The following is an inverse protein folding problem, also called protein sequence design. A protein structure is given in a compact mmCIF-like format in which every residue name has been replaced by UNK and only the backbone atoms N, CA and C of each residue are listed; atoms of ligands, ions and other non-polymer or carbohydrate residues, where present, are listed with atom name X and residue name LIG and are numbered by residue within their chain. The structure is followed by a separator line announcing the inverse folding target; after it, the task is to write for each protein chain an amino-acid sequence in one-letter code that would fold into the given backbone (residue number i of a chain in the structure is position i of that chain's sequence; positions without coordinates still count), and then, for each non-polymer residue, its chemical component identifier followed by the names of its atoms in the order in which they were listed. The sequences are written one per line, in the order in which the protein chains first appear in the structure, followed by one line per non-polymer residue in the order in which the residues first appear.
data_IF_642192222933
#
_entry.id   IF_642192222933
#
_cell.length_a   1.000
_cell.length_b   1.000
_cell.length_c   1.000
_cell.angle_alpha   90.00
_cell.angle_beta   90.00
_cell.angle_gamma   90.00
#
_symmetry.space_group_name_H-M   'P 1'
#
loop_
_entity.id
_entity.type
_entity.pdbx_description
1 polymer ?
#
# COMPACT_ATOMS: atom_id res chain seq x y z
N UNK A 1 28.86 6.14 -1.54
CA UNK A 1 27.40 5.87 -2.56
C UNK A 1 27.98 5.17 -3.22
N UNK A 2 28.87 4.90 -4.19
CA UNK A 2 29.00 3.76 -4.83
C UNK A 2 28.87 2.27 -4.16
N UNK A 3 29.60 1.80 -2.98
CA UNK A 3 29.04 0.40 -2.47
C UNK A 3 27.69 0.36 -2.35
N UNK A 4 26.86 0.92 -1.92
CA UNK A 4 25.80 0.71 -1.45
C UNK A 4 25.35 0.46 -2.75
N UNK A 5 25.28 0.77 -3.99
CA UNK A 5 24.57 0.64 -5.01
C UNK A 5 24.77 -0.79 -5.36
N UNK A 6 26.23 -0.84 -5.47
CA UNK A 6 26.34 -2.64 -5.70
C UNK A 6 26.15 -3.60 -5.23
N UNK A 7 25.90 -3.28 -3.73
CA UNK A 7 25.27 -4.20 -2.81
C UNK A 7 23.79 -4.39 -3.14
N UNK A 8 23.07 -3.34 -3.54
CA UNK A 8 21.87 -3.85 -4.20
C UNK A 8 21.62 -4.70 -5.32
N UNK A 9 22.39 -4.45 -6.23
CA UNK A 9 22.58 -5.75 -7.70
C UNK A 9 22.97 -7.17 -7.05
N UNK A 10 23.74 -7.43 -5.88
CA UNK A 10 23.98 -8.67 -5.50
C UNK A 10 23.02 -9.11 -4.61
N UNK A 11 22.31 -8.52 -3.65
CA UNK A 11 20.85 -8.92 -3.34
C UNK A 11 19.80 -9.46 -4.85
N UNK A 12 20.02 -8.40 -5.62
CA UNK A 12 19.11 -8.40 -7.08
C UNK A 12 19.31 -10.30 -7.35
N UNK A 13 20.80 -10.78 -7.17
CA UNK A 13 21.49 -12.08 -7.52
C UNK A 13 20.37 -13.03 -7.08
N UNK A 14 20.07 -12.82 -5.62
CA UNK A 14 19.37 -14.14 -4.87
C UNK A 14 17.91 -14.23 -4.69
N UNK A 15 17.67 -12.66 -5.43
CA UNK A 15 16.00 -12.89 -5.66
C UNK A 15 15.46 -13.72 -6.59
N UNK A 16 15.88 -14.06 -7.82
CA UNK A 16 15.12 -14.68 -8.83
C UNK A 16 15.35 -16.52 -8.28
N UNK A 17 15.95 -17.22 -7.54
CA UNK A 17 15.85 -18.11 -6.42
C UNK A 17 15.23 -18.55 -5.56
N UNK A 18 15.11 -17.39 -4.75
CA UNK A 18 13.92 -17.12 -4.00
C UNK A 18 12.91 -17.05 -4.09
N UNK A 19 12.16 -16.52 -5.54
CA UNK A 19 11.40 -16.44 -5.96
C UNK A 19 11.28 -17.58 -6.72
N UNK A 20 12.09 -18.37 -7.19
CA UNK A 20 11.76 -19.22 -7.86
C UNK A 20 11.22 -20.88 -6.72
N UNK A 21 11.85 -20.78 -5.57
CA UNK A 21 11.56 -21.69 -4.48
C UNK A 21 10.05 -21.19 -4.14
N UNK A 22 9.73 -19.74 -3.63
CA UNK A 22 8.28 -19.46 -3.57
C UNK A 22 7.59 -20.39 -4.46
N UNK A 23 7.51 -20.05 -5.73
CA UNK A 23 6.62 -20.09 -7.03
C UNK A 23 6.26 -21.66 -6.78
N UNK A 24 7.01 -22.68 -6.25
CA UNK A 24 6.95 -23.92 -5.79
C UNK A 24 6.19 -24.51 -4.61
N UNK A 25 6.03 -23.57 -3.47
CA UNK A 25 5.69 -23.69 -2.52
C UNK A 25 3.72 -23.10 -2.67
N UNK A 26 4.17 -22.03 -4.31
CA UNK A 26 2.53 -21.97 -4.33
C UNK A 26 1.46 -22.80 -4.71
N UNK A 27 2.72 -23.56 -5.50
CA UNK A 27 1.93 -24.46 -6.66
C UNK A 27 1.50 -25.66 -5.85
N UNK A 28 1.99 -26.08 -4.23
CA UNK A 28 1.83 -26.86 -3.53
C UNK A 28 0.32 -26.55 -2.70
N UNK A 29 -0.06 -25.43 -2.47
CA UNK A 29 -1.52 -24.89 -2.04
C UNK A 29 -2.55 -25.06 -2.89
N UNK A 30 -4.08 -26.13 -2.25
CA UNK A 30 -4.84 -26.36 -2.83
C UNK A 30 -5.70 -25.32 -3.12
N UNK A 31 -5.07 -23.95 -1.79
CA UNK A 31 -5.79 -22.63 -2.19
C UNK A 31 -4.89 -21.59 -2.80
N UNK A 32 -4.68 -21.63 -3.73
CA UNK A 32 -3.29 -20.71 -4.39
C UNK A 32 -3.49 -19.37 -4.23
N UNK A 33 -4.98 -19.03 -4.12
CA UNK A 33 -4.95 -17.31 -4.25
C UNK A 33 -5.02 -16.83 -2.71
N UNK A 34 -5.62 -17.68 -1.70
CA UNK A 34 -5.19 -17.45 -0.43
C UNK A 34 -3.96 -17.93 0.32
N UNK A 35 -3.25 -18.66 -0.10
CA UNK A 35 -1.53 -18.30 -0.38
C UNK A 35 -1.29 -16.94 -0.59
N UNK A 36 -1.41 -16.81 -1.87
CA UNK A 36 -0.71 -15.48 -2.15
C UNK A 36 -1.15 -14.57 -1.65
N UNK A 37 -2.20 -14.25 -0.62
CA UNK A 37 -2.36 -13.21 0.35
C UNK A 37 -1.46 -13.53 1.72
N UNK A 38 -1.54 -14.43 1.41
CA UNK A 38 -0.90 -15.32 3.25
C UNK A 38 0.68 -15.08 3.06
N UNK A 39 1.24 -15.16 1.88
CA UNK A 39 2.44 -15.01 1.89
C UNK A 39 2.76 -13.27 1.35
N UNK A 40 1.93 -12.53 0.73
CA UNK A 40 1.67 -11.25 0.16
C UNK A 40 2.18 -10.47 1.71
N UNK A 41 1.43 -10.87 2.46
CA UNK A 41 0.96 -10.28 3.93
C UNK A 41 2.15 -10.11 4.66
N UNK A 42 2.50 -11.63 4.69
CA UNK A 42 3.84 -12.21 5.89
C UNK A 42 4.89 -10.89 5.30
N UNK A 43 5.49 -11.17 4.19
CA UNK A 43 6.56 -10.49 2.91
C UNK A 43 6.83 -8.95 3.33
N UNK A 44 5.41 -8.48 3.49
CA UNK A 44 5.32 -6.96 4.35
C UNK A 44 5.71 -6.70 5.61
N UNK A 45 5.21 -7.99 6.39
CA UNK A 45 5.73 -7.79 7.42
C UNK A 45 6.70 -7.84 7.91
N UNK A 46 7.51 -8.96 7.04
CA UNK A 46 8.80 -9.10 7.40
C UNK A 46 9.67 -7.61 6.75
N UNK A 47 8.81 -7.13 5.88
CA UNK A 47 9.92 -5.92 5.28
C UNK A 47 9.76 -4.70 6.03
N UNK A 48 8.70 -4.36 6.55
CA UNK A 48 8.69 -3.61 7.65
C UNK A 48 9.61 -3.89 9.36
N UNK A 49 9.13 -4.67 9.44
CA UNK A 49 10.34 -5.44 10.55
C UNK A 49 11.70 -5.10 10.06
N UNK A 50 12.26 -5.58 9.00
CA UNK A 50 13.52 -5.31 8.99
C UNK A 50 13.67 -3.85 8.49
N UNK A 51 12.91 -2.74 7.95
CA UNK A 51 12.83 -1.66 7.50
C UNK A 51 13.01 -0.61 9.04
N UNK A 52 12.53 -1.34 10.44
CA UNK A 52 12.31 -0.89 11.94
C UNK A 52 14.09 -1.58 12.21
N UNK A 53 14.25 -2.43 12.02
CA UNK A 53 15.52 -3.28 12.82
C UNK A 53 16.72 -2.11 12.19
N UNK A 54 16.64 -2.02 10.90
CA UNK A 54 17.63 -0.75 10.34
C UNK A 54 17.67 0.30 10.25
N UNK A 55 16.37 0.75 10.63
CA UNK A 55 16.09 2.29 11.06
C UNK A 55 16.79 2.45 12.80
N UNK A 56 16.11 1.51 13.03
CA UNK A 56 16.70 1.81 14.86
C UNK A 56 17.95 1.43 15.18
N UNK A 57 18.84 0.42 14.54
CA UNK A 57 20.25 0.14 13.92
C UNK A 57 21.01 1.65 13.82
N UNK A 58 20.80 2.20 12.74
CA UNK A 58 21.39 3.29 12.01
C UNK A 58 21.06 4.29 12.93
N UNK A 59 19.88 4.87 13.16
CA UNK A 59 19.71 5.54 14.35
C UNK A 59 20.96 6.02 15.77
N UNK A 60 21.22 4.43 16.55
CA UNK A 60 21.29 4.36 17.21
C UNK A 60 22.87 4.55 17.16
N UNK A 61 23.08 4.06 15.89
CA UNK A 61 24.59 3.73 15.61
C UNK A 61 25.55 5.03 14.94
N UNK A 62 24.58 5.71 14.44
CA UNK A 62 25.07 6.71 13.38
C UNK A 62 24.45 8.21 14.05
N UNK A 63 24.66 8.06 15.13
CA UNK A 63 24.83 9.86 16.26
C UNK A 63 25.49 10.55 16.05
N UNK A 64 26.76 10.10 15.92
CA UNK A 64 27.76 11.03 16.05
C UNK A 64 28.50 10.76 15.28
N UNK A 65 28.55 11.92 13.88
CA UNK A 65 29.09 12.21 13.09
C UNK A 65 30.86 11.95 13.59
N UNK A 66 31.50 11.68 14.36
CA UNK A 66 32.92 11.18 15.11
C UNK A 66 32.70 9.83 15.10
N UNK A 67 32.16 9.18 14.76
CA UNK A 67 32.28 7.49 15.25
C UNK A 67 32.37 6.82 13.62
N UNK A 68 31.62 7.27 12.72
CA UNK A 68 31.66 7.48 11.49
C UNK A 68 33.10 7.65 10.80
N UNK A 69 33.53 8.77 11.45
CA UNK A 69 34.75 9.11 10.56
C UNK A 69 35.99 8.36 11.53
N UNK A 70 35.98 7.82 12.81
CA UNK A 70 36.61 6.82 13.08
C UNK A 70 36.52 5.73 12.80
N UNK A 71 35.16 5.24 12.27
CA UNK A 71 35.02 3.89 11.64
C UNK A 71 35.66 4.04 10.24
N UNK A 72 36.28 5.19 9.53
CA UNK A 72 36.54 5.54 7.68
C UNK A 72 37.92 5.84 8.20
N UNK A 73 38.24 6.60 9.23
CA UNK A 73 39.67 6.94 9.51
C UNK A 73 40.72 5.77 10.35
N UNK A 74 40.56 4.71 10.98
CA UNK A 74 41.06 3.85 11.35
C UNK A 74 41.76 2.98 10.42
N UNK A 75 41.15 2.68 8.93
CA UNK A 75 41.93 1.96 8.30
C UNK A 75 41.73 0.01 8.33
N UNK A 76 41.49 0.02 9.26
CA UNK A 76 40.93 -1.52 9.93
C UNK A 76 39.62 -1.64 9.24
N UNK A 77 40.22 -2.49 7.76
CA UNK A 77 39.52 -2.69 7.13
C UNK A 77 37.51 -3.43 8.05
N UNK A 78 37.54 -3.33 9.07
CA UNK A 78 35.39 -3.43 9.85
C UNK A 78 34.51 -3.35 9.02
N UNK A 79 34.84 -2.51 8.17
CA UNK A 79 33.40 -2.14 7.49
C UNK A 79 33.36 -3.04 6.33
N UNK A 80 34.49 -3.01 5.58
CA UNK A 80 35.01 -3.66 4.22
C UNK A 80 34.72 -5.16 4.83
N UNK A 81 35.09 -5.59 6.10
CA UNK A 81 35.53 -7.07 5.99
C UNK A 81 33.70 -7.85 6.81
N UNK A 82 33.44 -6.93 7.51
CA UNK A 82 32.11 -6.94 8.12
C UNK A 82 30.93 -7.01 7.28
N UNK A 83 31.36 -5.77 5.94
CA UNK A 83 30.27 -6.16 4.69
C UNK A 83 30.53 -6.79 3.70
N UNK A 84 31.72 -7.28 3.88
CA UNK A 84 32.19 -8.57 2.33
C UNK A 84 32.23 -9.69 3.17
N UNK A 85 32.10 -10.18 4.20
CA UNK A 85 31.64 -11.44 4.86
C UNK A 85 30.52 -11.97 4.38
N UNK A 86 29.40 -11.48 3.83
CA UNK A 86 28.41 -11.73 3.36
C UNK A 86 28.29 -12.17 1.73
N UNK A 87 28.95 -11.36 1.07
CA UNK A 87 29.07 -11.87 -0.57
C UNK A 87 30.90 -12.27 -0.75
N UNK A 88 31.10 -13.69 -0.66
CA UNK A 88 32.60 -14.17 -1.53
C UNK A 88 32.84 -13.65 -2.46
N UNK A 89 31.99 -13.38 -3.11
CA UNK A 89 32.64 -12.79 -4.74
C UNK A 89 33.31 -11.00 -4.60
N UNK A 90 32.27 -10.19 -3.77
CA UNK A 90 32.73 -8.99 -3.19
C UNK A 90 34.13 -9.11 -2.88
N UNK A 91 34.47 -9.58 -1.40
CA UNK A 91 35.74 -9.98 -1.01
C UNK A 91 36.84 -10.11 -1.56
N UNK A 92 37.00 -11.41 -3.08
CA UNK A 92 37.52 -11.94 -3.41
C UNK A 92 37.63 -10.64 -4.32
N UNK A 93 36.74 -9.55 -5.12
CA UNK A 93 37.21 -8.58 -6.14
C UNK A 93 37.64 -7.53 -5.62
N UNK A 94 37.73 -7.49 -4.41
CA UNK A 94 38.22 -6.38 -3.41
C UNK A 94 39.91 -6.85 -3.14
N UNK A 95 40.03 -7.66 -2.64
CA UNK A 95 41.46 -8.26 -2.82
C UNK A 95 42.26 -8.62 -4.06
N UNK A 96 41.39 -8.42 -5.45
CA UNK A 96 42.06 -8.49 -6.61
C UNK A 96 42.51 -6.94 -7.14
N UNK A 97 41.98 -5.87 -6.08
CA UNK A 97 41.59 -4.97 -6.75
C UNK A 97 42.84 -3.92 -6.01
N UNK A 98 43.17 -4.55 -4.28
CA UNK A 98 44.18 -3.68 -3.78
C UNK A 98 45.48 -5.02 -3.70
N UNK A 99 45.43 -5.73 -4.40
CA UNK A 99 46.69 -6.81 -4.22
C UNK A 99 48.04 -6.16 -5.04
N UNK A 100 49.16 -5.82 -4.82
CA UNK A 100 50.23 -5.31 -5.43
C UNK A 100 51.03 -6.26 -6.81
N UNK A 101 50.61 -7.36 -5.98
CA UNK A 101 50.72 -8.66 -6.38
C UNK A 101 50.22 -9.54 -7.69
N UNK A 102 50.81 -9.22 -9.03
CA UNK A 102 50.08 -9.78 -10.17
C UNK A 102 49.05 -11.31 -10.24
N UNK A 103 50.11 -12.00 -9.21
CA UNK A 103 50.13 -13.68 -9.32
C UNK A 103 48.60 -13.67 -8.46
N UNK A 104 48.63 -12.93 -7.76
CA UNK A 104 47.42 -13.18 -6.19
C UNK A 104 45.99 -12.34 -6.86
N UNK A 105 46.26 -11.33 -7.59
CA UNK A 105 45.63 -10.55 -8.50
C UNK A 105 45.04 -11.56 -9.68
N UNK A 106 45.61 -12.45 -10.06
CA UNK A 106 44.78 -13.54 -11.12
C UNK A 106 44.07 -14.46 -10.91
N UNK A 107 44.77 -15.11 -9.58
CA UNK A 107 44.09 -16.26 -8.06
C UNK A 107 42.24 -15.81 -8.34
N UNK A 108 42.51 -14.56 -7.55
CA UNK A 108 41.20 -14.03 -7.27
C UNK A 108 40.52 -13.77 -8.44
N UNK A 109 40.63 -13.30 -9.51
CA UNK A 109 39.73 -13.26 -10.76
C UNK A 109 39.49 -14.55 -10.80
N UNK A 110 40.10 -15.38 -11.25
CA UNK A 110 40.27 -16.92 -11.49
C UNK A 110 38.94 -17.30 -10.81
N UNK A 111 38.89 -17.24 -9.11
CA UNK A 111 38.12 -17.64 -8.00
C UNK A 111 37.10 -17.17 -8.22
N UNK A 112 36.49 -15.77 -8.64
CA UNK A 112 35.72 -15.03 -8.74
C UNK A 112 34.58 -15.81 -10.38
N UNK A 113 35.53 -16.03 -10.64
CA UNK A 113 35.23 -16.34 -12.54
C UNK A 113 34.49 -18.17 -11.92
N UNK A 114 34.81 -18.82 -11.67
CA UNK A 114 34.82 -20.32 -11.36
C UNK A 114 33.25 -20.14 -10.44
N UNK A 115 33.41 -19.32 -9.53
CA UNK A 115 32.35 -19.02 -8.15
C UNK A 115 31.10 -18.96 -8.64
N UNK A 116 30.99 -17.90 -9.63
CA UNK A 116 30.35 -17.16 -10.84
C UNK A 116 29.73 -18.14 -11.69
N UNK A 117 30.56 -19.25 -12.53
CA UNK A 117 29.74 -20.46 -13.13
C UNK A 117 29.44 -21.21 -12.57
N UNK A 118 29.96 -21.50 -11.15
CA UNK A 118 29.03 -22.38 -10.28
C UNK A 118 27.68 -22.26 -9.76
N UNK A 119 27.78 -20.63 -9.95
CA UNK A 119 26.36 -20.34 -9.23
C UNK A 119 25.49 -20.17 -10.50
N UNK A 120 26.06 -20.03 -11.73
CA UNK A 120 25.42 -19.64 -12.84
C UNK A 120 24.81 -21.35 -13.12
N UNK A 121 25.40 -22.05 -13.26
CA UNK A 121 25.42 -23.79 -13.23
C UNK A 121 24.05 -24.09 -12.28
N UNK A 122 24.65 -24.09 -11.02
CA UNK A 122 23.32 -23.83 -9.69
C UNK A 122 22.16 -22.79 -10.35
N UNK A 123 22.02 -22.28 -10.80
CA UNK A 123 20.93 -21.49 -11.14
C UNK A 123 20.22 -22.21 -12.41
N UNK A 124 20.71 -22.61 -13.41
CA UNK A 124 20.12 -22.82 -14.39
C UNK A 124 19.36 -24.20 -14.07
N UNK A 125 20.07 -25.46 -13.57
CA UNK A 125 19.37 -26.23 -13.12
C UNK A 125 18.24 -26.30 -11.83
N UNK A 126 18.36 -25.40 -11.21
CA UNK A 126 17.19 -24.98 -10.05
C UNK A 126 15.90 -24.49 -11.00
N UNK A 127 16.20 -23.61 -12.24
CA UNK A 127 14.89 -22.79 -12.91
C UNK A 127 14.46 -23.94 -14.09
N UNK A 128 15.32 -24.84 -14.70
CA UNK A 128 14.55 -25.72 -15.41
C UNK A 128 14.33 -26.64 -14.76
N UNK A 129 14.27 -27.47 -13.48
CA UNK A 129 13.27 -27.95 -12.31
C UNK A 129 11.97 -27.18 -11.77
N UNK A 130 12.24 -25.94 -11.46
CA UNK A 130 10.97 -25.08 -10.71
C UNK A 130 10.40 -24.17 -11.67
N UNK A 131 10.87 -23.97 -12.48
CA UNK A 131 10.35 -23.07 -13.20
C UNK A 131 9.02 -23.27 -14.05
N UNK A 132 9.53 -24.37 -14.98
CA UNK A 132 7.81 -24.99 -15.88
C UNK A 132 6.68 -25.11 -15.30
N UNK A 133 6.96 -26.11 -13.61
CA UNK A 133 6.01 -26.28 -12.86
C UNK A 133 5.41 -25.91 -12.04
N UNK A 134 6.22 -24.19 -11.94
CA UNK A 134 5.93 -23.23 -11.05
C UNK A 134 4.84 -22.34 -12.04
N UNK A 135 5.56 -22.52 -13.14
CA UNK A 135 4.58 -21.29 -14.09
C UNK A 135 3.52 -21.87 -14.57
N UNK A 136 3.33 -23.39 -15.05
CA UNK A 136 1.95 -24.26 -15.36
C UNK A 136 1.10 -23.82 -13.89
N UNK A 137 1.51 -24.10 -13.18
CA UNK A 137 0.59 -24.70 -11.75
C UNK A 137 0.53 -23.07 -11.52
N UNK A 138 0.61 -22.05 -11.93
CA UNK A 138 -0.10 -20.63 -11.13
C UNK A 138 -1.49 -20.44 -12.11
N UNK A 139 -1.62 -20.54 -13.04
CA UNK A 139 -2.60 -20.36 -13.82
C UNK A 139 -4.09 -21.33 -13.52
N UNK A 140 -3.81 -22.74 -12.90
CA UNK A 140 -5.06 -23.53 -12.65
C UNK A 140 -5.07 -23.10 -11.19
N UNK A 141 -6.43 -22.49 -11.09
CA UNK A 141 -7.75 -22.00 -10.26
C UNK A 141 -8.55 -23.64 -9.85
N UNK A 142 -7.69 -23.33 -8.09
CA UNK A 142 -9.21 -24.40 -7.93
C UNK A 142 -10.45 -24.44 -7.28
N UNK A 143 -11.33 -24.44 -8.53
CA UNK A 143 -12.56 -24.64 -8.60
C UNK A 143 -13.34 -25.94 -7.64
N UNK A 144 -14.30 -25.68 -6.19
CA UNK A 144 -14.82 -26.99 -5.71
C UNK A 144 -16.21 -27.10 -6.96
N UNK A 145 -16.29 -27.40 -7.43
CA UNK A 145 -17.29 -27.95 -8.58
C UNK A 145 -18.65 -28.85 -7.37
N UNK A 146 -19.27 -27.71 -6.75
CA UNK A 146 -20.76 -28.38 -5.79
C UNK A 146 -21.40 -28.15 -7.12
N UNK A 147 -22.01 -29.39 -7.12
CA UNK A 147 -23.59 -29.17 -7.77
C UNK A 147 -24.64 -28.38 -6.25
N UNK A 148 -24.70 -27.31 -6.62
CA UNK A 148 -25.93 -26.46 -5.94
C UNK A 148 -27.48 -27.29 -6.34
N UNK A 149 -27.90 -27.98 -4.95
CA UNK A 149 -29.38 -27.98 -5.67
C UNK A 149 -30.23 -27.08 -5.48
N UNK A 150 -31.24 -26.95 -6.34
CA UNK A 150 -32.14 -26.38 -6.63
C UNK A 150 -32.41 -25.60 -5.18
N UNK A 151 -32.84 -26.48 -4.28
CA UNK A 151 -33.37 -25.85 -2.55
C UNK A 151 -32.05 -25.38 -1.91
N UNK A 152 -30.63 -25.29 -2.45
CA UNK A 152 -29.41 -24.66 -2.13
C UNK A 152 -29.27 -23.05 -3.05
N UNK A 153 -30.17 -23.39 -3.95
CA UNK A 153 -30.18 -21.66 -5.14
C UNK A 153 -30.95 -20.66 -4.40
N UNK A 154 -32.43 -21.58 -4.12
CA UNK A 154 -33.49 -20.77 -3.43
C UNK A 154 -33.33 -19.96 -2.14
N UNK A 155 -32.80 -21.25 -1.38
CA UNK A 155 -31.99 -20.29 -0.14
C UNK A 155 -31.15 -19.43 0.06
N UNK A 156 -30.41 -19.03 -1.26
CA UNK A 156 -29.44 -18.39 -1.57
C UNK A 156 -29.83 -17.09 -2.33
N UNK A 157 -31.25 -16.86 -3.00
CA UNK A 157 -31.81 -16.10 -3.51
C UNK A 157 -32.41 -15.44 -2.50
N UNK A 158 -32.16 -14.08 -1.72
CA UNK A 158 -32.88 -13.48 -0.98
C UNK A 158 -33.04 -12.29 -1.93
N UNK A 159 -34.37 -11.23 -1.66
CA UNK A 159 -34.29 -10.34 -1.87
C UNK A 159 -33.54 -9.33 -1.09
N UNK A 160 -32.79 -8.87 -2.07
CA UNK A 160 -31.91 -7.42 -1.74
C UNK A 160 -32.12 -6.29 -2.54
N UNK A 161 -31.79 -5.00 -2.33
CA UNK A 161 -31.79 -4.06 -2.79
C UNK A 161 -31.04 -3.92 -3.93
N UNK A 162 -30.97 -3.60 -5.13
CA UNK A 162 -29.81 -3.35 -6.01
C UNK A 162 -28.88 -2.81 -5.47
N UNK A 163 -29.02 -1.77 -4.53
CA UNK A 163 -27.61 -1.21 -4.11
C UNK A 163 -26.79 -1.82 -3.60
N UNK A 164 -27.29 -2.30 -2.29
CA UNK A 164 -26.90 -3.61 -1.58
C UNK A 164 -26.17 -4.55 -1.98
N UNK A 165 -26.56 -5.33 -3.19
CA UNK A 165 -26.29 -6.56 -3.51
C UNK A 165 -25.19 -6.12 -4.97
N UNK A 166 -25.34 -4.53 -5.34
CA UNK A 166 -23.66 -4.40 -6.25
C UNK A 166 -22.68 -3.28 -5.54
N UNK A 167 -23.05 -3.04 -4.13
CA UNK A 167 -21.94 -3.49 -3.10
C UNK A 167 -20.70 -3.97 -2.86
N UNK A 168 -22.40 -5.36 -2.43
CA UNK A 168 -21.45 -6.82 -1.72
C UNK A 168 -20.74 -7.21 -3.51
N UNK A 169 -21.32 -7.04 -4.85
CA UNK A 169 -20.64 -7.43 -5.70
C UNK A 169 -19.28 -6.54 -5.49
N UNK A 170 -18.95 -5.58 -5.50
CA UNK A 170 -17.92 -4.85 -5.99
C UNK A 170 -16.85 -4.97 -4.51
N UNK A 171 -17.37 -5.22 -3.32
CA UNK A 171 -16.59 -5.74 -1.98
C UNK A 171 -16.25 -7.10 -1.80
N UNK A 172 -16.86 -8.15 -2.84
CA UNK A 172 -16.41 -9.71 -2.90
C UNK A 172 -14.65 -9.36 -4.22
N UNK A 173 -15.12 -8.62 -5.12
CA UNK A 173 -14.27 -8.65 -6.21
C UNK A 173 -13.17 -8.26 -5.19
N UNK A 174 -12.49 -7.10 -4.61
CA UNK A 174 -11.48 -6.51 -4.13
C UNK A 174 -11.24 -7.46 -2.82
N UNK A 175 -12.23 -8.06 -2.29
CA UNK A 175 -11.76 -9.41 -1.20
C UNK A 175 -11.19 -10.72 -1.76
N UNK A 176 -11.61 -11.28 -3.02
CA UNK A 176 -11.97 -12.56 -3.57
C UNK A 176 -10.28 -12.48 -4.90
N UNK A 177 -9.88 -11.41 -5.04
CA UNK A 177 -8.69 -11.26 -5.92
C UNK A 177 -7.76 -10.72 -4.83
N UNK A 178 -6.56 -11.61 -5.19
CA UNK A 178 -5.19 -10.95 -4.57
C UNK A 178 -4.89 -9.95 -4.67
N UNK A 179 -4.44 -9.67 -6.05
CA UNK A 179 -4.17 -8.23 -6.21
C UNK A 179 -4.68 -7.03 -5.95
N UNK A 180 -5.85 -6.97 -5.82
CA UNK A 180 -6.91 -6.30 -5.23
C UNK A 180 -7.00 -6.27 -3.85
N UNK A 181 -6.94 -7.12 -3.06
CA UNK A 181 -6.93 -7.19 -1.27
C UNK A 181 -5.52 -6.96 -1.25
N UNK A 182 -4.20 -7.25 -1.62
CA UNK A 182 -3.23 -6.87 -1.15
C UNK A 182 -3.09 -4.79 -1.57
N UNK A 183 -3.43 -4.69 -2.56
CA UNK A 183 -3.43 -2.78 -2.79
C UNK A 183 -4.40 -2.52 -2.64
N UNK A 184 -5.72 -3.07 -2.30
CA UNK A 184 -7.26 -1.51 -1.78
C UNK A 184 -7.21 -1.83 -0.94
N UNK A 185 -7.02 -3.23 -0.06
CA UNK A 185 -7.50 -3.58 1.35
C UNK A 185 -6.44 -3.55 2.04
N UNK A 186 -5.12 -4.44 1.79
CA UNK A 186 -4.40 -4.09 2.73
C UNK A 186 -3.63 -3.00 3.17
N UNK A 187 -3.98 -2.37 2.33
CA UNK A 187 -3.04 -0.72 2.60
C UNK A 187 -4.24 0.22 3.50
N UNK A 188 -5.16 -0.08 3.72
CA UNK A 188 -6.19 0.63 4.84
C UNK A 188 -5.49 0.18 6.21
N UNK A 189 -5.05 -0.67 6.16
CA UNK A 189 -4.68 -1.21 8.04
C UNK A 189 -3.23 -0.99 7.89
N UNK A 190 -2.72 -1.50 6.95
CA UNK A 190 -0.76 -0.72 6.98
C UNK A 190 -0.66 0.46 6.48
N UNK A 191 -1.08 1.45 5.98
CA UNK A 191 -0.52 2.67 6.15
C UNK A 191 -0.65 3.65 7.26
N UNK A 192 -1.85 3.26 8.43
CA UNK A 192 -2.06 3.78 9.53
C UNK A 192 -0.57 3.12 10.02
N UNK A 193 -0.82 1.90 10.20
CA UNK A 193 0.56 1.15 11.50
C UNK A 193 1.63 1.84 11.05
N UNK A 194 2.46 1.99 9.42
CA UNK A 194 3.34 2.51 9.39
C UNK A 194 3.70 3.50 9.89
N UNK A 195 2.56 5.24 9.66
CA UNK A 195 2.98 5.81 9.82
C UNK A 195 2.51 6.28 12.30
N UNK A 196 1.88 5.09 12.41
CA UNK A 196 2.11 5.05 13.66
C UNK A 196 3.94 4.56 14.29
N UNK A 197 4.04 3.52 13.22
CA UNK A 197 5.62 3.11 13.50
C UNK A 197 6.73 3.86 13.47
N UNK A 198 6.14 4.55 12.51
CA UNK A 198 7.47 5.56 12.10
C UNK A 198 7.65 7.00 13.16
N UNK A 199 6.71 6.80 13.74
CA UNK A 199 6.57 7.84 14.93
C UNK A 199 7.49 7.75 16.20
N UNK A 200 7.27 6.15 16.39
CA UNK A 200 8.01 5.77 17.39
C UNK A 200 9.23 5.43 17.57
N UNK A 201 9.80 5.11 16.09
CA UNK A 201 11.15 5.09 15.95
C UNK A 201 11.91 5.57 15.40
N UNK A 202 11.65 6.98 15.54
CA UNK A 202 12.46 7.97 15.45
C UNK A 202 12.33 8.54 17.05
N UNK A 203 13.50 7.80 17.87
CA UNK A 203 14.11 8.23 18.89
C UNK A 203 14.03 7.27 20.11
N UNK A 204 13.60 8.15 21.59
CA UNK A 204 13.30 7.38 22.51
C UNK A 204 11.60 7.37 22.50
N UNK A 205 11.08 6.27 21.52
CA UNK A 205 9.75 5.70 21.58
C UNK A 205 9.25 5.96 22.95
N UNK A 206 9.33 5.65 24.18
CA UNK A 206 8.68 6.25 25.38
C UNK A 206 8.44 8.09 25.99
N UNK A 207 9.31 8.76 25.24
CA UNK A 207 9.59 10.44 25.75
C UNK A 207 8.36 10.65 24.38
N UNK A 208 8.52 9.98 22.96
CA UNK A 208 7.58 10.95 21.82
C UNK A 208 5.94 10.27 22.09
N UNK A 209 5.55 8.80 22.81
CA UNK A 209 4.47 8.42 23.32
C UNK A 209 4.10 9.40 24.34
N UNK A 210 4.71 9.97 25.35
CA UNK A 210 4.38 10.81 26.67
C UNK A 210 4.24 11.98 26.34
N UNK A 211 4.86 12.77 24.89
CA UNK A 211 4.56 13.74 24.14
C UNK A 211 3.72 13.75 23.78
N UNK A 212 3.33 12.86 22.96
CA UNK A 212 1.73 12.20 22.11
C UNK A 212 0.79 12.66 23.52
N UNK A 213 0.70 11.66 24.21
CA UNK A 213 -0.36 12.32 25.35
C UNK A 213 -0.46 13.38 25.98
N UNK A 214 0.56 14.20 26.22
CA UNK A 214 0.78 15.67 26.60
C UNK A 214 -0.72 16.07 25.71
N UNK A 215 -0.17 16.34 24.19
CA UNK A 215 -0.68 16.79 23.37
C UNK A 215 -2.42 16.83 23.32
N UNK A 216 -2.78 15.35 23.44
CA UNK A 216 -4.13 14.65 23.58
C UNK A 216 -4.28 15.26 24.65
N UNK A 217 -3.75 15.27 25.93
CA UNK A 217 -5.20 16.25 27.12
C UNK A 217 -5.04 17.66 27.07
N UNK A 218 -3.84 18.24 26.49
CA UNK A 218 -4.15 19.52 25.85
C UNK A 218 -5.35 20.03 24.96
N UNK A 219 -6.13 20.80 25.69
CA UNK A 219 -7.59 21.14 24.68
C UNK A 219 -6.61 22.68 23.73
N UNK A 220 -6.10 23.19 23.98
CA UNK A 220 -5.52 23.95 23.12
C UNK A 220 -4.87 23.65 21.76
N UNK A 221 -3.82 22.01 22.19
CA UNK A 221 -3.52 21.36 20.78
C UNK A 221 -4.55 21.19 19.70
N UNK A 222 -6.07 21.09 20.71
CA UNK A 222 -7.03 20.17 19.65
C UNK A 222 -7.23 20.53 18.60
N UNK A 223 -6.93 21.96 18.14
CA UNK A 223 -6.92 22.36 16.73
C UNK A 223 -5.92 21.98 15.54
N UNK A 224 -4.81 21.79 16.31
CA UNK A 224 -4.07 21.29 15.53
C UNK A 224 -4.04 19.58 15.53
N UNK A 225 -4.52 18.77 16.30
CA UNK A 225 -4.95 17.45 16.10
C UNK A 225 -5.52 17.67 14.96
N UNK A 226 -6.54 18.61 14.89
CA UNK A 226 -7.90 18.32 14.16
C UNK A 226 -7.41 18.76 12.51
N UNK A 227 -6.05 19.23 12.15
CA UNK A 227 -5.97 19.45 11.30
C UNK A 227 -4.71 18.22 10.87
N UNK A 228 -3.74 17.85 11.79
CA UNK A 228 -3.47 16.38 11.55
C UNK A 228 -4.55 15.38 11.23
N UNK A 229 -5.24 15.16 12.17
CA UNK A 229 -6.18 14.03 11.39
C UNK A 229 -7.38 14.48 10.22
N UNK A 230 -7.11 15.65 10.22
CA UNK A 230 -7.67 16.38 8.17
C UNK A 230 -7.22 15.65 7.13
N UNK A 231 -5.94 16.02 7.72
CA UNK A 231 -5.31 16.17 6.80
C UNK A 231 -4.99 14.11 6.50
N UNK A 232 -4.66 13.64 7.61
CA UNK A 232 -4.00 11.79 7.70
C UNK A 232 -5.00 11.79 7.10
N UNK A 233 -6.49 11.68 7.43
CA UNK A 233 -7.44 10.87 6.57
C UNK A 233 -7.74 11.23 5.09
N UNK A 234 -7.43 12.78 4.91
CA UNK A 234 -7.51 12.66 3.23
C UNK A 234 -6.58 11.83 2.43
N UNK A 235 -5.42 12.27 3.28
CA UNK A 235 -4.28 11.19 2.49
C UNK A 235 -4.21 9.60 2.58
N UNK A 236 -4.73 9.23 3.47
CA UNK A 236 -5.05 7.62 3.85
C UNK A 236 -6.30 7.29 2.61
N UNK A 237 -7.31 8.19 2.98
CA UNK A 237 -8.69 7.90 1.71
C UNK A 237 -8.16 7.79 0.46
N UNK A 238 -7.10 9.05 0.31
CA UNK A 238 -7.00 9.78 -1.26
C UNK A 238 -5.82 8.66 -1.87
N UNK A 239 -4.94 8.05 -1.10
CA UNK A 239 -4.04 7.47 -1.78
C UNK A 239 -4.63 5.66 -1.95
N UNK A 240 -5.70 5.44 -1.22
CA UNK A 240 -6.63 4.10 -1.49
C UNK A 240 -6.99 4.24 -2.94
N UNK A 241 -6.31 3.13 -3.58
CA UNK A 241 -7.06 2.91 -4.97
C UNK A 241 -8.30 2.15 -4.56
N UNK A 242 -8.94 1.81 -4.58
CA UNK A 242 -10.20 1.58 -4.06
C UNK A 242 -11.84 1.94 -5.27
N UNK A 243 -11.69 3.36 -4.92
CA UNK A 243 -12.61 4.05 -5.91
C UNK A 243 -11.86 4.47 -6.98
N UNK A 244 -10.50 5.06 -7.17
CA UNK A 244 -9.96 5.81 -8.34
C UNK A 244 -9.73 4.29 -9.06
N UNK A 245 -9.57 3.27 -8.85
CA UNK A 245 -9.07 2.55 -10.46
C UNK A 245 -10.72 1.27 -10.23
N UNK A 246 -12.09 1.76 -9.54
CA UNK A 246 -12.93 0.74 -9.28
C UNK A 246 -14.05 0.86 -11.06
N UNK A 247 -13.32 1.74 -11.65
CA UNK A 247 -14.06 0.88 -13.15
C UNK A 247 -12.80 -0.10 -14.24
N UNK A 248 -11.62 0.71 -13.84
CA UNK A 248 -10.62 0.07 -14.08
C UNK A 248 -10.28 -1.31 -13.91
N UNK A 249 -10.94 -2.03 -12.60
CA UNK A 249 -10.88 -3.21 -11.68
C UNK A 249 -11.77 -4.01 -12.98
N UNK A 250 -12.63 -3.18 -13.83
CA UNK A 250 -13.71 -4.37 -14.25
C UNK A 250 -13.19 -4.81 -15.84
N UNK A 251 -12.23 -4.05 -16.17
CA UNK A 251 -11.49 -4.34 -17.51
C UNK A 251 -12.16 -3.67 -18.60
N UNK A 252 -11.74 -4.99 -19.68
CA UNK A 252 -12.63 -4.99 -20.96
C UNK A 252 -13.78 -5.53 -20.65
N UNK A 253 -14.44 -6.43 -19.50
CA UNK A 253 -15.55 -6.78 -18.85
C UNK A 253 -16.52 -5.82 -18.55
N UNK A 254 -15.80 -4.49 -18.89
CA UNK A 254 -16.95 -3.29 -17.91
C UNK A 254 -18.26 -3.45 -19.18
N UNK A 255 -18.78 -4.06 -20.78
CA UNK A 255 -19.58 -4.14 -20.73
C UNK A 255 -20.63 -4.79 -20.73
N UNK A 256 -20.38 -6.08 -19.64
CA UNK A 256 -21.47 -6.31 -18.49
C UNK A 256 -22.61 -5.98 -18.03
N UNK A 257 -21.65 -4.82 -17.05
CA UNK A 257 -22.55 -3.60 -16.34
C UNK A 257 -23.33 -3.20 -17.10
N UNK A 258 -23.14 -3.23 -18.51
CA UNK A 258 -23.86 -2.15 -19.50
C UNK A 258 -25.00 -2.42 -19.78
N UNK A 259 -25.20 -3.95 -20.03
CA UNK A 259 -26.35 -5.22 -19.89
C UNK A 259 -27.20 -4.84 -19.05
N UNK A 260 -26.59 -5.41 -17.75
CA UNK A 260 -27.46 -5.38 -16.94
C UNK A 260 -28.82 -4.65 -16.25
N UNK A 261 -29.69 -4.68 -15.62
CA UNK A 261 -30.67 -3.76 -15.58
C UNK A 261 -30.85 -3.34 -14.63
N UNK A 262 -29.74 -2.40 -14.40
CA UNK A 262 -29.70 -1.98 -13.01
C UNK A 262 -29.06 -0.39 -13.58
N UNK A 263 -29.97 1.12 -12.63
CA UNK A 263 -28.93 2.28 -13.34
C UNK A 263 -27.38 2.55 -13.20
N UNK A 264 -27.12 3.32 -14.14
CA UNK A 264 -25.46 3.45 -13.72
C UNK A 264 -25.30 4.37 -12.52
N UNK A 265 -26.46 5.29 -12.00
CA UNK A 265 -26.50 6.29 -10.97
C UNK A 265 -26.61 5.04 -9.58
N UNK A 266 -27.22 4.03 -9.87
CA UNK A 266 -26.91 2.61 -8.80
C UNK A 266 -25.43 1.97 -8.54
N UNK A 267 -24.94 1.63 -9.98
CA UNK A 267 -23.77 1.20 -10.42
C UNK A 267 -22.47 2.05 -9.73
N UNK A 268 -22.90 3.75 -9.79
CA UNK A 268 -21.55 4.54 -9.18
C UNK A 268 -20.99 4.62 -7.97
N UNK A 269 -22.91 4.63 -7.65
CA UNK A 269 -23.03 4.79 -6.13
C UNK A 269 -22.45 3.85 -5.02
N UNK A 270 -22.74 2.53 -5.84
CA UNK A 270 -22.10 1.35 -5.11
C UNK A 270 -20.77 0.92 -5.10
N UNK A 271 -20.35 1.71 -6.27
CA UNK A 271 -18.46 2.09 -6.44
C UNK A 271 -17.97 2.98 -5.40
N UNK A 272 -18.50 3.79 -4.87
CA UNK A 272 -18.95 5.31 -3.93
C UNK A 272 -18.55 4.43 -2.16
N UNK A 273 -19.65 3.72 -2.05
CA UNK A 273 -19.77 3.19 -0.64
C UNK A 273 -18.91 1.87 -0.57
N UNK A 274 -18.91 1.19 -1.88
CA UNK A 274 -17.69 -0.06 -1.57
C UNK A 274 -16.62 0.22 -0.95
N UNK A 275 -15.94 1.14 -1.38
CA UNK A 275 -14.44 2.62 -0.92
C UNK A 275 -14.64 3.20 0.50
N UNK A 276 -16.17 3.46 0.68
CA UNK A 276 -16.13 4.27 2.02
C UNK A 276 -16.41 3.32 2.92
N UNK A 277 -16.92 1.82 2.86
CA UNK A 277 -16.83 1.13 3.74
C UNK A 277 -15.32 0.71 4.14
N UNK A 278 -14.48 0.63 2.88
CA UNK A 278 -12.97 0.46 3.18
C UNK A 278 -12.25 1.43 3.82
N UNK A 279 -12.44 2.45 3.57
CA UNK A 279 -11.75 3.40 3.82
C UNK A 279 -12.34 3.59 5.58
N UNK A 280 -13.91 4.05 5.56
CA UNK A 280 -13.94 3.84 6.95
C UNK A 280 -13.26 2.64 8.25
N UNK A 281 -12.36 1.50 7.52
CA UNK A 281 -12.11 0.58 8.75
C UNK A 281 -10.73 1.54 8.88
N UNK A 282 -10.30 2.24 7.80
CA UNK A 282 -8.87 2.91 8.65
C UNK A 282 -9.37 3.98 9.51
N UNK A 283 -10.24 4.91 9.48
CA UNK A 283 -10.90 5.70 10.72
C UNK A 283 -11.12 5.13 11.36
N UNK A 284 -11.75 3.91 11.89
CA UNK A 284 -11.65 3.15 12.88
C UNK A 284 -10.43 2.40 13.71
N UNK A 285 -9.41 2.53 12.93
CA UNK A 285 -8.13 1.94 13.29
C UNK A 285 -7.49 3.30 14.00
N UNK A 286 -7.81 4.75 12.88
CA UNK A 286 -7.34 5.52 13.35
C UNK A 286 -8.08 6.31 15.07
N UNK A 287 -9.21 6.26 15.21
CA UNK A 287 -10.00 6.74 16.36
C UNK A 287 -9.27 6.12 17.57
N UNK A 288 -9.25 4.46 17.35
CA UNK A 288 -9.02 3.31 18.61
C UNK A 288 -7.49 3.79 18.58
N UNK A 289 -6.88 4.27 18.12
CA UNK A 289 -5.28 4.67 18.09
C UNK A 289 -5.38 5.95 18.82
N UNK A 290 -6.31 7.04 18.78
CA UNK A 290 -6.68 8.30 19.61
C UNK A 290 -6.61 8.20 20.55
N UNK A 291 -7.83 7.27 20.66
CA UNK A 291 -8.68 6.53 22.16
C UNK A 291 -6.95 5.74 23.42
N UNK A 292 -5.97 5.09 22.68
CA UNK A 292 -5.22 4.96 23.43
C UNK A 292 -4.69 5.31 23.69
N UNK A 293 -4.00 6.77 22.98
CA UNK A 293 -3.31 7.92 23.66
C UNK A 293 -4.42 9.04 24.40
N UNK A 294 -4.98 8.54 24.79
CA UNK A 294 -6.18 9.33 26.04
C UNK A 294 -6.88 10.53 25.73
N UNK A 295 -7.00 10.48 23.86
CA UNK A 295 -8.07 12.17 23.33
C UNK A 295 -9.29 11.76 23.68
N UNK A 296 -9.70 12.94 24.51
CA UNK A 296 -11.13 13.59 24.89
C UNK A 296 -12.25 13.33 24.25
N UNK A 297 -13.00 12.70 24.66
CA UNK A 297 -14.43 12.36 23.56
C UNK A 297 -15.09 13.42 22.49
N UNK A 298 -14.82 14.83 22.80
CA UNK A 298 -14.74 16.44 22.48
C UNK A 298 -14.06 15.95 20.79
N UNK A 299 -12.62 15.75 21.06
CA UNK A 299 -12.13 15.76 19.41
C UNK A 299 -12.35 14.04 18.90
N UNK A 300 -12.57 13.05 19.21
CA UNK A 300 -12.88 12.10 19.01
C UNK A 300 -14.47 12.31 18.46
N UNK A 301 -15.17 12.65 18.15
CA UNK A 301 -16.40 12.76 18.51
C UNK A 301 -16.44 14.10 16.61
N UNK A 302 -15.56 14.91 17.03
CA UNK A 302 -15.47 16.05 15.76
C UNK A 302 -14.86 15.73 14.62
N UNK A 303 -13.63 14.88 15.01
CA UNK A 303 -12.67 13.74 14.10
C UNK A 303 -13.74 12.84 13.36
N UNK A 304 -14.80 12.04 14.12
CA UNK A 304 -16.08 10.83 13.49
C UNK A 304 -16.55 11.84 12.30
N UNK A 305 -17.01 12.97 12.75
CA UNK A 305 -17.88 13.74 11.64
C UNK A 305 -17.16 14.34 10.35
N UNK A 306 -15.56 14.63 10.25
CA UNK A 306 -15.17 14.92 9.37
C UNK A 306 -14.54 13.61 8.44
N UNK A 307 -14.26 12.74 9.27
CA UNK A 307 -13.97 11.42 8.70
C UNK A 307 -15.04 10.86 7.28
N UNK A 308 -16.42 10.81 8.15
CA UNK A 308 -17.54 10.94 6.82
C UNK A 308 -17.77 11.56 6.14
N UNK A 309 -17.15 12.64 5.85
CA UNK A 309 -17.30 13.68 4.67
C UNK A 309 -16.18 13.23 3.82
N UNK A 310 -14.81 13.49 4.84
CA UNK A 310 -13.76 12.96 4.02
C UNK A 310 -13.83 11.59 3.23
N UNK A 311 -14.23 10.45 3.41
CA UNK A 311 -14.48 9.22 3.35
C UNK A 311 -15.66 9.43 1.94
N UNK A 312 -16.56 10.04 1.69
CA UNK A 312 -17.45 10.22 0.92
C UNK A 312 -16.45 11.32 -0.23
N UNK A 313 -16.11 12.24 -0.10
CA UNK A 313 -15.10 13.03 -1.18
C UNK A 313 -14.03 12.30 -1.42
N UNK A 314 -13.39 11.56 -0.95
CA UNK A 314 -12.24 10.61 -1.48
C UNK A 314 -13.07 9.49 -2.42
N UNK A 315 -13.96 9.03 -1.89
CA UNK A 315 -14.87 7.84 -2.67
C UNK A 315 -15.18 8.24 -3.97
N UNK A 316 -16.24 9.64 -4.28
CA UNK A 316 -16.65 10.52 -5.10
C UNK A 316 -15.63 10.58 -6.22
N UNK A 317 -14.45 11.86 -5.88
CA UNK A 317 -13.60 11.90 -6.79
C UNK A 317 -12.78 10.93 -7.20
N UNK A 318 -12.68 9.73 -6.52
CA UNK A 318 -11.88 8.20 -6.96
C UNK A 318 -12.40 7.72 -7.87
N UNK A 319 -13.92 8.00 -7.89
CA UNK A 319 -14.61 6.90 -9.02
C UNK A 319 -14.75 8.52 -10.13
N UNK A 320 -14.72 9.39 -9.85
CA UNK A 320 -15.22 10.28 -11.06
C UNK A 320 -13.69 10.53 -11.73
N UNK A 321 -12.91 10.27 -11.37
CA UNK A 321 -10.91 10.58 -11.61
C UNK A 321 -10.94 8.85 -12.72
N UNK A 322 -11.33 8.02 -12.51
CA UNK A 322 -11.27 6.77 -13.06
C UNK A 322 -12.38 6.88 -14.17
N UNK A 323 -13.80 7.17 -13.83
CA UNK A 323 -15.00 7.37 -14.97
C UNK A 323 -14.08 8.07 -16.06
N UNK A 324 -13.57 9.39 -15.60
CA UNK A 324 -12.58 9.93 -16.76
C UNK A 324 -11.84 9.68 -17.42
N UNK A 325 -10.92 8.54 -16.78
CA UNK A 325 -9.43 7.89 -17.81
C UNK A 325 -9.52 6.70 -16.98
N UNK A 326 -10.30 5.95 -17.73
CA UNK A 326 -10.29 4.51 -17.33
C UNK A 326 -9.22 3.67 -17.72
N UNK A 327 -8.67 2.63 -17.13
CA UNK A 327 -7.32 1.84 -17.71
C UNK A 327 -8.25 0.67 -18.17
N UNK A 328 -8.42 0.46 -19.40
CA UNK A 328 -9.80 -0.82 -19.33
C UNK A 328 -8.80 -2.19 -20.03
N UNK A 329 -7.93 -1.91 -20.60
CA UNK A 329 -6.94 -2.90 -21.48
C UNK A 329 -6.00 -2.98 -20.40
N UNK A 330 -5.73 -4.60 -19.43
CA UNK A 330 -4.72 -4.72 -18.76
C UNK A 330 -4.59 -6.19 -18.87
N UNK A 331 -3.32 -6.97 -19.14
CA UNK A 331 -2.94 -8.64 -19.16
C UNK A 331 -3.20 -9.14 -17.94
N UNK A 332 -2.85 -8.13 -16.26
CA UNK A 332 -2.84 -8.61 -15.24
C UNK A 332 -3.52 -7.75 -14.07
N UNK A 333 -4.25 -8.44 -13.46
CA UNK A 333 -5.15 -7.62 -11.88
C UNK A 333 -4.30 -6.87 -11.66
N UNK A 334 -2.66 -6.69 -11.23
CA UNK A 334 -2.12 -5.51 -10.68
C UNK A 334 -2.01 -4.29 -11.56
N UNK A 335 -2.12 -4.70 -12.71
CA UNK A 335 -1.88 -3.57 -13.39
C UNK A 335 -2.73 -2.79 -13.86
N UNK A 336 -4.03 -2.94 -13.37
CA UNK A 336 -5.63 -2.16 -13.03
C UNK A 336 -5.24 -1.28 -11.87
N UNK A 337 -4.76 -1.77 -10.98
CA UNK A 337 -4.46 -0.76 -9.74
C UNK A 337 -2.83 -0.08 -9.80
N UNK A 338 -1.85 -0.83 -9.64
CA UNK A 338 -0.68 -0.38 -9.05
C UNK A 338 0.06 0.05 -10.15
N UNK A 339 0.06 -0.08 -11.69
CA UNK A 339 0.41 0.90 -12.65
C UNK A 339 -0.81 1.82 -13.21
N UNK A 340 -1.57 2.04 -12.75
CA UNK A 340 -2.55 2.94 -12.49
C UNK A 340 -2.39 4.34 -12.22
N UNK A 341 -2.49 5.70 -12.93
CA UNK A 341 -2.36 6.97 -12.73
C UNK A 341 -3.22 8.00 -12.16
N UNK A 342 -4.67 7.17 -11.79
CA UNK A 342 -5.71 7.60 -11.44
C UNK A 342 -5.96 7.33 -9.90
N UNK A 343 -4.93 6.41 -9.23
CA UNK A 343 -4.64 6.07 -7.82
C UNK A 343 -3.92 7.81 -7.48
N UNK A 344 -2.74 7.80 -8.58
CA UNK A 344 -1.78 9.36 -8.23
C UNK A 344 -2.40 10.30 -8.17
N UNK A 345 -3.73 10.61 -9.49
CA UNK A 345 -4.21 11.97 -9.46
C UNK A 345 -5.39 12.01 -8.28
N UNK A 346 -5.94 11.04 -7.36
CA UNK A 346 -6.88 10.67 -6.75
C UNK A 346 -6.19 11.36 -5.43
N UNK A 347 -4.62 10.57 -5.26
CA UNK A 347 -3.98 11.58 -3.95
C UNK A 347 -3.46 13.00 -4.36
N UNK A 348 -2.86 13.12 -5.24
CA UNK A 348 -2.89 15.04 -5.26
C UNK A 348 -3.93 15.59 -5.55
N UNK A 349 -5.03 15.30 -5.66
CA UNK A 349 -6.09 16.02 -5.74
C UNK A 349 -6.51 16.39 -3.98
N UNK A 350 -5.93 15.08 -3.22
CA UNK A 350 -6.52 14.97 -1.71
C UNK A 350 -5.32 15.81 -0.92
N UNK A 351 -4.18 15.97 -1.57
CA UNK A 351 -2.92 16.60 -0.78
C UNK A 351 -3.19 18.21 -1.02
N UNK A 352 -3.86 18.33 -2.80
CA UNK A 352 -4.50 19.85 -2.34
C UNK A 352 -5.32 20.68 -1.81
N UNK A 353 -6.37 19.54 -1.36
CA UNK A 353 -7.55 20.14 -0.72
C UNK A 353 -6.84 19.86 0.69
N UNK A 354 -6.09 19.00 1.42
CA UNK A 354 -5.68 18.83 2.51
C UNK A 354 -4.65 20.71 2.68
N UNK A 355 -4.20 20.69 2.11
CA UNK A 355 -3.22 22.26 1.99
C UNK A 355 -3.67 23.50 1.68
N UNK A 356 -4.68 23.51 0.99
CA UNK A 356 -5.87 24.85 0.70
C UNK A 356 -6.56 24.96 2.17
N UNK A 357 -7.04 23.84 2.65
CA UNK A 357 -8.15 24.02 4.14
C UNK A 357 -7.07 24.57 5.42
N UNK A 358 -6.34 23.55 5.07
CA UNK A 358 -5.17 23.44 6.66
C UNK A 358 -4.28 24.75 6.17
N UNK A 359 -3.46 25.36 5.22
CA UNK A 359 -2.74 26.40 5.52
C UNK A 359 -3.47 27.53 5.62
N UNK A 360 -4.54 28.19 5.34
CA UNK A 360 -5.44 29.30 5.59
C UNK A 360 -5.73 28.91 7.26
N UNK A 361 -6.39 27.67 7.74
CA UNK A 361 -6.46 27.80 9.14
C UNK A 361 -5.05 27.96 10.30
N UNK A 362 -4.19 27.16 9.86
CA UNK A 362 -2.93 27.29 10.68
C UNK A 362 -2.41 28.60 10.81
N UNK A 363 -2.37 29.33 9.67
CA UNK A 363 -2.19 30.89 9.46
C UNK A 363 -2.71 31.88 10.27
N UNK A 364 -4.23 31.71 10.41
CA UNK A 364 -4.92 32.36 11.07
C UNK A 364 -5.30 31.61 12.72
N UNK A 365 -4.25 30.57 12.83
CA UNK A 365 -4.24 30.58 14.57
C UNK A 365 -6.10 30.69 14.83
N UNK A 366 -6.91 29.77 14.11
CA UNK A 366 -7.95 29.71 14.67
C UNK A 366 -8.68 28.49 15.79
N UNK A 367 -9.59 29.11 16.72
CA UNK A 367 -9.71 27.78 17.76
C UNK A 367 -10.49 26.76 17.17
N UNK A 368 -10.32 26.01 18.01
CA UNK A 368 -10.54 24.22 17.52
C UNK A 368 -12.08 24.02 16.91
N UNK A 369 -13.36 25.52 17.81
CA UNK A 369 -14.30 25.31 16.59
C UNK A 369 -14.99 26.01 15.92
N UNK A 370 -13.77 26.64 15.47
CA UNK A 370 -13.81 27.60 14.32
C UNK A 370 -13.39 26.36 12.94
N UNK A 371 -12.01 25.97 13.45
CA UNK A 371 -11.05 24.85 12.68
C UNK A 371 -12.44 23.86 12.18
N UNK A 372 -13.00 23.05 12.94
CA UNK A 372 -13.62 22.01 12.76
C UNK A 372 -15.11 22.68 11.98
N UNK A 373 -15.42 24.08 12.37
CA UNK A 373 -16.73 24.50 11.45
C UNK A 373 -16.37 24.68 10.10
N UNK A 374 -14.89 24.93 10.02
CA UNK A 374 -14.51 25.62 8.29
C UNK A 374 -13.80 24.24 7.87
N UNK A 375 -13.57 23.28 8.16
CA UNK A 375 -13.15 22.31 7.61
C UNK A 375 -14.82 20.95 7.27
N UNK A 376 -15.43 21.14 7.96
CA UNK A 376 -16.57 20.55 7.62
C UNK A 376 -17.63 21.16 6.75
N UNK A 377 -17.44 22.65 6.90
CA UNK A 377 -18.55 23.47 6.18
C UNK A 377 -17.93 23.44 4.57
N UNK A 378 -16.46 23.41 4.14
CA UNK A 378 -15.88 23.87 3.37
C UNK A 378 -16.20 22.03 2.46
N UNK A 379 -15.86 21.09 3.35
CA UNK A 379 -15.94 19.55 2.79
C UNK A 379 -17.35 19.29 2.34
N UNK A 380 -18.48 19.70 2.94
CA UNK A 380 -19.64 19.73 2.96
C UNK A 380 -20.43 20.04 1.75
N UNK A 381 -19.55 21.03 1.35
CA UNK A 381 -19.68 21.91 0.35
C UNK A 381 -19.53 21.33 -0.84
N UNK A 382 -18.51 20.33 -1.15
CA UNK A 382 -17.62 20.13 -2.15
C UNK A 382 -18.48 18.93 -2.19
N UNK A 383 -18.66 18.15 -0.84
CA UNK A 383 -19.29 16.75 -0.93
C UNK A 383 -20.97 16.95 -1.94
N UNK A 384 -21.89 18.10 -1.78
CA UNK A 384 -22.76 18.47 -2.17
C UNK A 384 -22.54 18.92 -3.69
N UNK A 385 -21.54 19.13 -4.12
CA UNK A 385 -21.33 19.83 -5.31
C UNK A 385 -20.91 17.93 -6.20
N UNK A 386 -20.05 17.13 -5.50
CA UNK A 386 -19.49 16.44 -5.68
C UNK A 386 -21.04 14.79 -6.09
N UNK A 387 -22.05 14.94 -5.30
CA UNK A 387 -22.86 14.19 -5.43
C UNK A 387 -23.50 14.47 -6.49
N UNK A 388 -24.28 15.66 -6.78
CA UNK A 388 -24.49 16.25 -8.23
C UNK A 388 -23.92 16.27 -9.28
N UNK A 389 -22.33 16.26 -9.41
CA UNK A 389 -21.68 15.69 -10.76
C UNK A 389 -21.66 13.82 -11.21
N UNK A 390 -21.54 13.00 -9.82
CA UNK A 390 -21.54 11.66 -10.00
C UNK A 390 -22.90 11.38 -10.42
N UNK A 391 -23.93 12.20 -10.48
CA UNK A 391 -24.91 11.46 -10.90
C UNK A 391 -25.51 12.07 -12.44
N UNK A 392 -24.58 13.44 -12.68
CA UNK A 392 -24.61 14.04 -13.97
C UNK A 392 -23.72 13.07 -15.24
N UNK A 393 -22.36 14.07 -14.56
CA UNK A 393 -21.09 13.88 -15.17
C UNK A 393 -20.90 12.27 -15.03
N UNK A 394 -20.82 11.65 -14.24
CA UNK A 394 -20.28 10.64 -13.94
C UNK A 394 -21.62 9.86 -14.47
N UNK A 395 -22.76 9.52 -14.43
CA UNK A 395 -23.54 8.98 -15.53
C UNK A 395 -23.35 8.90 -17.01
N UNK A 396 -22.99 10.04 -17.42
CA UNK A 396 -22.70 10.74 -19.09
C UNK A 396 -21.40 10.01 -19.49
N UNK A 397 -20.34 10.29 -18.77
CA UNK A 397 -18.72 9.12 -19.16
C UNK A 397 -18.82 7.79 -18.81
N UNK A 398 -20.05 7.39 -17.81
CA UNK A 398 -19.90 5.86 -17.50
C UNK A 398 -21.03 5.26 -19.00
N UNK A 399 -21.82 6.25 -19.38
CA UNK A 399 -22.51 5.65 -20.49
C UNK A 399 -21.59 5.65 -22.24
N UNK A 400 -20.51 6.30 -21.86
CA UNK A 400 -19.75 6.52 -23.21
C UNK A 400 -18.50 5.75 -23.23
N UNK A 401 -18.33 4.74 -21.91
CA UNK A 401 -17.40 3.81 -21.75
C UNK A 401 -17.00 2.95 -23.26
N UNK A 402 -18.01 2.79 -24.21
CA UNK A 402 -17.55 1.77 -25.22
C UNK A 402 -17.85 2.48 -26.32
N UNK A 403 -17.70 3.88 -26.80
CA UNK A 403 -17.22 4.11 -27.88
C UNK A 403 -15.60 4.26 -27.83
#
# INVERSE_FOLDING_TARGET
MFVVGKQAEEVFKLFPVISMILMRFTNISKHKDGFRIIVGILAMVIALGINFIVNSMTQRGFKDPQSIQKLLADGNNSLINTMSNLFITSKLGVFAAISNDIGKTLINILLITVISLIALAIFVVISNSFYLKGAVGATEGYGKKSKLSLREMDKKIIANSQLVTWVKKELIILFRTPAYLLNCVAIIVLLPIILLFSLIAEGDGAATLEMIRGMMANKEMYSMILMAAFGGILFTCGTNPAASTSISIEGEKIFISKFLPVSYKTQINAKIISSAILNGATVVILLIGLIFFGAGIEILAMILVISILVIYFAGATGVLIDLSSPKLIWDNEQKAVKQNFNSLKSMLLAILLGAVTIVPVALLKINTNLTFLVMVSIILVLDIVLYNLVNTLGVKLFKNLSE
#
